data_IF_362158539202
#
_entry.id   IF_362158539202
#
_cell.length_a   1.000
_cell.length_b   1.000
_cell.length_c   1.000
_cell.angle_alpha   90.00
_cell.angle_beta   90.00
_cell.angle_gamma   90.00
#
_symmetry.space_group_name_H-M   'P 1'
#
loop_
_entity.id
_entity.type
_entity.pdbx_description
1 polymer ?
#
# COMPACT_ATOMS: atom_id res chain seq x y z
N UNK A 1 18.10 -11.51 11.28
CA UNK A 1 17.51 -11.14 9.76
C UNK A 1 17.42 -12.48 8.78
N UNK A 2 18.43 -13.30 9.08
CA UNK A 2 18.46 -14.56 7.90
C UNK A 2 16.98 -15.42 7.77
N UNK A 3 16.73 -15.36 9.25
CA UNK A 3 15.63 -16.63 9.12
C UNK A 3 14.16 -15.96 8.51
N UNK A 4 14.07 -14.11 8.95
CA UNK A 4 13.01 -14.15 8.28
C UNK A 4 12.81 -13.99 7.09
N UNK A 5 14.30 -13.64 6.30
CA UNK A 5 14.15 -13.45 5.16
C UNK A 5 13.88 -14.92 4.14
N UNK A 6 14.35 -15.90 4.90
CA UNK A 6 14.27 -16.98 4.47
C UNK A 6 12.84 -17.63 4.07
N UNK A 7 12.24 -17.46 5.20
CA UNK A 7 10.25 -17.45 6.13
C UNK A 7 9.75 -16.39 5.09
N UNK A 8 9.86 -15.44 4.58
CA UNK A 8 9.79 -14.23 3.46
C UNK A 8 9.74 -15.34 1.92
N UNK A 9 11.07 -15.67 1.98
CA UNK A 9 11.31 -16.72 0.25
C UNK A 9 10.14 -17.49 0.37
N UNK A 10 10.03 -18.06 1.17
CA UNK A 10 8.96 -19.82 1.15
C UNK A 10 7.63 -19.02 1.31
N UNK A 11 7.34 -18.31 1.49
CA UNK A 11 5.59 -17.98 1.68
C UNK A 11 5.77 -17.10 0.23
N UNK A 12 6.65 -16.44 -0.59
CA UNK A 12 6.92 -16.19 -1.64
C UNK A 12 6.61 -17.66 -2.41
N UNK A 13 7.56 -18.15 -2.87
CA UNK A 13 7.43 -19.43 -3.36
C UNK A 13 6.11 -19.95 -3.60
N UNK A 14 5.49 -20.22 -2.44
CA UNK A 14 4.22 -20.61 -2.13
C UNK A 14 2.99 -19.98 -2.65
N UNK A 15 2.96 -18.63 -3.06
CA UNK A 15 2.51 -17.79 -3.71
C UNK A 15 2.69 -18.08 -5.15
N UNK A 16 3.72 -18.20 -5.41
CA UNK A 16 4.04 -18.28 -6.98
C UNK A 16 3.43 -19.77 -7.29
N UNK A 17 2.99 -20.58 -6.66
CA UNK A 17 2.39 -21.74 -7.54
C UNK A 17 0.76 -22.33 -6.85
N UNK A 18 0.54 -20.52 -6.40
CA UNK A 18 -1.32 -20.29 -6.54
C UNK A 18 -1.27 -19.59 -7.94
N UNK A 19 -2.38 -20.15 -8.76
CA UNK A 19 -3.15 -19.99 -10.14
C UNK A 19 -2.98 -18.02 -9.86
N UNK A 20 -3.68 -17.43 -9.19
CA UNK A 20 -3.49 -15.99 -8.98
C UNK A 20 -2.79 -15.46 -8.47
N UNK A 21 -1.39 -16.10 -7.68
CA UNK A 21 -0.27 -16.25 -7.72
C UNK A 21 1.18 -15.70 -9.16
N UNK A 22 0.71 -16.40 -10.11
CA UNK A 22 1.08 -15.92 -10.89
C UNK A 22 0.92 -14.57 -11.96
N UNK A 23 -0.55 -15.01 -11.46
CA UNK A 23 -0.71 -13.32 -12.19
C UNK A 23 -0.35 -12.18 -11.05
N UNK A 24 -0.55 -12.29 -10.39
CA UNK A 24 -0.08 -11.17 -9.24
C UNK A 24 1.74 -11.12 -9.84
N UNK A 25 2.85 -12.09 -9.83
CA UNK A 25 4.17 -11.87 -10.27
C UNK A 25 3.93 -11.18 -11.78
N UNK A 26 3.25 -11.72 -12.44
CA UNK A 26 3.03 -11.58 -13.88
C UNK A 26 2.48 -9.97 -14.24
N UNK A 27 2.13 -9.53 -13.29
CA UNK A 27 0.96 -8.27 -13.13
C UNK A 27 2.01 -7.09 -13.46
N UNK A 28 2.15 -6.72 -14.54
CA UNK A 28 2.89 -5.46 -15.12
C UNK A 28 1.92 -4.60 -16.09
N UNK A 29 1.74 -3.43 -15.23
CA UNK A 29 0.79 -2.94 -15.65
C UNK A 29 1.73 -1.56 -16.31
N UNK A 30 0.99 -1.08 -17.05
CA UNK A 30 1.47 -0.11 -18.11
C UNK A 30 1.57 1.05 -17.37
N UNK A 31 2.45 1.86 -16.98
CA UNK A 31 2.28 3.23 -16.51
C UNK A 31 0.90 4.17 -17.15
N UNK A 32 -0.19 4.19 -17.10
CA UNK A 32 -1.50 4.78 -16.92
C UNK A 32 -1.36 6.44 -17.99
N UNK A 33 -0.82 6.31 -19.21
CA UNK A 33 -0.91 7.58 -20.13
C UNK A 33 -0.35 7.14 -21.60
N UNK A 34 -1.01 6.25 -21.67
CA UNK A 34 -1.19 5.82 -23.45
C UNK A 34 -2.06 5.76 -23.84
N UNK A 35 -3.13 6.47 -24.58
CA UNK A 35 -4.33 6.28 -25.21
C UNK A 35 -4.01 4.65 -26.04
N UNK A 36 -5.03 3.91 -25.53
CA UNK A 36 -5.17 2.22 -25.62
C UNK A 36 -5.44 2.59 -27.29
N UNK A 37 -4.60 3.32 -28.28
CA UNK A 37 -4.91 2.83 -29.62
C UNK A 37 -4.20 2.37 -30.11
N UNK A 38 -3.64 1.46 -30.42
CA UNK A 38 -2.78 0.49 -31.22
C UNK A 38 -1.16 0.49 -30.93
N UNK A 39 -0.68 -0.16 -30.11
CA UNK A 39 0.55 -0.59 -30.39
C UNK A 39 0.61 -1.51 -30.04
N UNK A 40 1.36 -2.06 -31.57
CA UNK A 40 1.81 -3.68 -32.07
C UNK A 40 3.16 -3.63 -31.72
N UNK A 41 3.33 -4.48 -31.04
CA UNK A 41 4.56 -5.18 -30.88
C UNK A 41 5.92 -4.35 -31.26
N UNK A 42 6.79 -3.46 -30.16
CA UNK A 42 8.33 -3.57 -30.33
C UNK A 42 8.18 -2.81 -28.86
N UNK A 43 9.63 -3.20 -27.94
CA UNK A 43 9.92 -3.39 -26.40
C UNK A 43 10.72 -2.50 -26.39
N UNK A 44 10.36 -1.14 -25.89
CA UNK A 44 10.77 -0.09 -24.97
C UNK A 44 9.31 0.42 -24.69
N UNK A 45 8.83 0.32 -23.30
CA UNK A 45 8.19 0.63 -22.77
C UNK A 45 8.28 2.43 -22.33
N UNK A 46 8.00 3.37 -22.79
CA UNK A 46 8.80 4.76 -22.70
C UNK A 46 8.45 4.46 -20.97
N UNK A 47 9.58 5.02 -20.35
CA UNK A 47 9.51 5.19 -19.18
C UNK A 47 8.89 6.78 -18.52
N UNK A 48 7.58 6.23 -18.82
CA UNK A 48 7.10 7.89 -18.12
C UNK A 48 7.40 8.05 -16.84
N UNK A 49 7.98 9.23 -17.29
CA UNK A 49 8.22 10.05 -15.66
C UNK A 49 7.51 9.84 -14.08
N UNK A 50 8.13 9.36 -13.44
CA UNK A 50 7.31 8.93 -12.21
C UNK A 50 6.74 10.42 -11.81
N UNK A 51 5.58 10.21 -11.30
CA UNK A 51 4.91 11.19 -10.66
C UNK A 51 4.95 11.97 -9.73
N UNK A 52 5.58 13.24 -9.74
CA UNK A 52 6.03 13.84 -8.40
C UNK A 52 5.12 14.85 -7.59
N UNK A 53 5.41 14.94 -6.85
CA UNK A 53 3.78 16.21 -6.08
C UNK A 53 4.01 17.68 -6.57
N UNK A 54 5.29 18.02 -7.19
CA UNK A 54 5.10 19.06 -8.04
C UNK A 54 4.84 19.13 -9.02
N UNK A 55 4.20 18.20 -9.95
CA UNK A 55 3.83 17.84 -11.40
C UNK A 55 2.69 18.96 -11.29
N UNK A 56 1.82 19.37 -12.41
CA UNK A 56 0.66 20.51 -12.72
C UNK A 56 0.20 19.58 -11.61
N UNK A 57 -0.69 17.92 -12.46
CA UNK A 57 -1.57 17.97 -11.44
C UNK A 57 -1.88 17.61 -10.64
N UNK A 58 -0.95 17.45 -9.56
CA UNK A 58 -0.72 17.40 -8.17
C UNK A 58 -0.54 18.86 -7.46
N UNK A 59 0.71 19.73 -8.18
CA UNK A 59 0.51 20.73 -7.36
C UNK A 59 0.46 20.54 -5.93
N UNK A 60 1.38 19.59 -5.24
CA UNK A 60 1.02 19.44 -3.59
C UNK A 60 1.92 20.49 -2.76
N UNK A 61 3.41 20.88 -3.39
CA UNK A 61 4.41 21.48 -3.97
C UNK A 61 4.62 22.67 -4.76
N UNK A 62 4.23 24.15 -4.64
CA UNK A 62 4.46 24.83 -5.44
C UNK A 62 5.96 25.20 -5.11
N UNK A 63 6.49 25.55 -6.84
CA UNK A 63 8.43 25.63 -7.26
C UNK A 63 7.92 26.79 -7.62
N UNK A 64 8.32 28.03 -7.65
CA UNK A 64 8.54 29.36 -8.49
C UNK A 64 9.53 29.17 -9.20
N UNK A 65 9.35 29.90 -10.69
CA UNK A 65 10.52 29.66 -11.73
C UNK A 65 11.97 30.16 -11.26
N UNK A 66 11.08 31.42 -10.47
CA UNK A 66 12.89 32.03 -10.07
C UNK A 66 13.49 31.24 -9.29
N UNK A 67 12.71 30.29 -8.19
CA UNK A 67 13.90 29.36 -7.61
C UNK A 67 14.32 28.30 -8.41
N UNK A 68 14.10 27.70 -9.16
CA UNK A 68 14.12 26.59 -10.61
C UNK A 68 15.47 27.54 -10.99
N UNK A 69 15.51 28.79 -11.88
CA UNK A 69 16.15 29.40 -12.22
C UNK A 69 17.56 29.78 -11.46
N UNK A 70 17.48 30.44 -10.13
CA UNK A 70 18.84 30.18 -8.78
C UNK A 70 19.36 29.21 -8.48
N UNK A 71 18.49 27.91 -8.73
CA UNK A 71 19.27 26.60 -8.57
C UNK A 71 20.50 26.51 -9.69
N UNK A 72 19.74 26.13 -10.94
CA UNK A 72 20.86 26.45 -11.88
C UNK A 72 21.74 27.08 -12.11
N UNK A 73 21.98 28.28 -11.58
CA UNK A 73 23.23 29.09 -11.16
C UNK A 73 23.70 28.88 -10.39
N UNK A 74 23.46 28.56 -9.48
CA UNK A 74 24.35 27.63 -8.23
C UNK A 74 25.07 26.90 -8.06
N UNK A 75 24.33 25.20 -9.47
CA UNK A 75 25.30 24.25 -9.33
C UNK A 75 26.31 24.23 -10.36
N UNK A 76 26.69 25.56 -10.28
CA UNK A 76 28.04 25.99 -11.24
C UNK A 76 29.06 26.33 -9.98
N UNK A 77 28.57 26.55 -8.96
CA UNK A 77 29.85 26.96 -7.84
C UNK A 77 29.95 25.89 -6.56
N UNK A 78 30.87 24.94 -6.55
CA UNK A 78 30.90 24.30 -5.22
C UNK A 78 30.83 24.13 -3.99
N UNK A 79 28.91 24.32 -4.03
CA UNK A 79 27.96 24.68 -2.91
C UNK A 79 27.30 23.40 -2.49
N UNK A 80 27.63 22.29 -2.30
CA UNK A 80 26.50 21.08 -1.40
C UNK A 80 26.25 21.54 -0.10
N UNK A 81 26.55 22.40 0.33
CA UNK A 81 26.21 23.42 1.95
C UNK A 81 24.64 24.14 1.56
N UNK A 82 24.47 24.77 0.82
CA UNK A 82 23.44 25.90 0.39
C UNK A 82 21.82 25.07 -0.45
N UNK A 83 22.28 23.78 -1.17
CA UNK A 83 21.36 23.13 -1.74
C UNK A 83 20.36 22.36 -0.55
N UNK A 84 20.34 22.04 0.28
CA UNK A 84 19.88 22.07 1.97
C UNK A 84 18.36 23.36 2.47
N UNK A 85 19.05 23.91 2.15
CA UNK A 85 18.25 25.42 2.95
C UNK A 85 17.08 25.45 2.31
N UNK A 86 16.51 25.12 1.20
CA UNK A 86 15.38 24.90 0.51
C UNK A 86 14.30 24.25 0.73
N UNK A 87 15.10 23.10 1.21
CA UNK A 87 14.22 21.96 0.78
C UNK A 87 13.27 21.74 2.22
N UNK A 88 13.76 22.15 3.14
CA UNK A 88 12.83 22.30 4.46
C UNK A 88 11.35 23.18 3.97
N UNK A 89 11.13 24.34 3.00
CA UNK A 89 10.03 25.02 2.79
C UNK A 89 9.22 23.88 1.88
N UNK A 90 9.85 22.76 1.03
CA UNK A 90 8.90 22.10 0.14
C UNK A 90 8.33 21.05 0.83
N UNK A 91 9.29 20.48 1.68
CA UNK A 91 8.89 19.56 2.97
C UNK A 91 7.40 19.63 4.14
N UNK A 92 8.28 21.23 4.10
CA UNK A 92 6.95 21.86 5.04
C UNK A 92 5.37 21.92 4.33
N UNK A 93 5.29 22.28 3.27
CA UNK A 93 4.31 22.29 2.16
C UNK A 93 3.66 21.18 2.08
N UNK A 94 4.42 20.04 1.90
CA UNK A 94 3.88 18.40 1.58
C UNK A 94 3.76 18.27 2.85
N UNK A 95 3.86 18.07 4.06
CA UNK A 95 3.93 17.85 5.33
C UNK A 95 2.15 18.72 5.74
N UNK A 96 2.04 19.90 5.42
CA UNK A 96 0.88 20.29 5.88
C UNK A 96 -0.20 20.00 4.91
N UNK A 97 -0.42 19.90 3.15
CA UNK A 97 -0.68 19.72 2.66
C UNK A 97 -1.47 17.85 3.06
N UNK A 98 -0.42 16.84 3.50
CA UNK A 98 -0.32 15.56 3.87
C UNK A 98 -1.34 15.42 4.90
N UNK A 99 -1.12 16.78 5.91
CA UNK A 99 -1.91 16.31 7.58
C UNK A 99 -3.56 17.04 6.89
N UNK A 100 -3.82 18.12 5.88
CA UNK A 100 -5.15 18.32 5.99
C UNK A 100 -5.75 17.15 5.45
N UNK A 101 -4.90 16.33 4.14
CA UNK A 101 -5.89 15.32 3.61
C UNK A 101 -6.25 13.84 4.48
N UNK A 102 -5.11 13.58 5.07
CA UNK A 102 -4.93 12.14 5.53
C UNK A 102 -6.40 11.93 6.12
N UNK A 103 -7.38 12.54 6.78
CA UNK A 103 -8.21 11.65 7.51
C UNK A 103 -9.01 11.45 6.08
N UNK A 104 -9.24 12.46 5.21
CA UNK A 104 -10.60 12.56 3.86
C UNK A 104 -9.83 11.11 3.03
N UNK A 105 -8.45 11.23 2.86
CA UNK A 105 -8.02 10.21 2.35
C UNK A 105 -8.02 8.76 2.62
N UNK A 106 -7.95 8.28 4.22
CA UNK A 106 -8.23 6.94 4.81
C UNK A 106 -9.78 6.89 4.35
N UNK A 107 -10.23 7.80 4.68
CA UNK A 107 -12.06 7.82 4.84
C UNK A 107 -12.48 7.41 3.19
N UNK A 108 -11.47 7.74 2.07
CA UNK A 108 -12.13 7.25 0.99
C UNK A 108 -11.77 5.55 0.55
N UNK A 109 -10.62 5.30 1.06
CA UNK A 109 -10.16 4.32 1.14
C UNK A 109 -10.81 2.83 1.92
N UNK A 110 -11.81 3.48 3.15
CA UNK A 110 -12.64 2.62 3.56
C UNK A 110 -13.97 2.82 3.19
N UNK A 111 -14.06 3.60 2.69
CA UNK A 111 -15.25 3.47 1.83
C UNK A 111 -15.53 2.81 0.34
N UNK A 112 -14.26 3.33 -0.24
CA UNK A 112 -14.09 2.08 -1.27
C UNK A 112 -14.35 0.65 -0.87
N UNK A 113 -13.92 0.40 0.54
CA UNK A 113 -13.64 -1.65 1.06
C UNK A 113 -15.59 -1.54 1.36
N UNK A 114 -16.32 -0.93 1.81
CA UNK A 114 -17.46 -0.65 2.51
C UNK A 114 -18.28 -0.76 1.24
N UNK A 115 -18.02 -0.49 0.28
CA UNK A 115 -18.72 -0.83 -1.28
C UNK A 115 -19.09 -1.97 -1.38
N UNK A 116 -17.99 -3.35 -0.99
CA UNK A 116 -17.79 -4.13 -1.30
C UNK A 116 -18.57 -5.24 -0.37
N UNK A 117 -18.80 -4.48 1.14
CA UNK A 117 -18.97 -5.49 2.34
C UNK A 117 -20.31 -5.97 2.00
N UNK A 118 -20.30 -7.41 2.91
CA UNK A 118 -21.40 -8.42 2.82
C UNK A 118 -22.06 -7.61 3.92
N UNK A 119 -23.60 -7.40 3.43
CA UNK A 119 -24.41 -7.00 4.16
C UNK A 119 -25.40 -7.78 4.96
N UNK A 120 -24.51 -8.31 6.61
CA UNK A 120 -25.16 -9.09 7.43
C UNK A 120 -26.81 -9.38 7.72
N UNK A 121 -27.29 -8.64 7.00
CA UNK A 121 -28.72 -8.01 7.18
C UNK A 121 -29.26 -10.02 7.12
N UNK A 122 -29.69 -10.16 8.19
CA UNK A 122 -30.90 -11.48 8.77
C UNK A 122 -31.75 -10.50 7.87
N UNK A 123 -32.70 -11.70 7.72
CA UNK A 123 -34.10 -11.65 6.97
C UNK A 123 -34.89 -10.77 8.37
N UNK A 124 -34.86 -9.05 7.87
CA UNK A 124 -36.58 -8.76 8.52
C UNK A 124 -37.16 -9.55 7.11
N UNK A 125 -37.25 -10.85 7.10
CA UNK A 125 -38.82 -11.12 6.63
C UNK A 125 -40.05 -10.30 7.92
N UNK A 126 -40.17 -9.38 7.41
CA UNK A 126 -41.28 -8.92 8.25
C UNK A 126 -42.90 -9.37 7.55
N UNK A 127 -43.13 -10.84 8.30
CA UNK A 127 -43.67 -11.62 8.40
C UNK A 127 -44.84 -11.24 9.03
N UNK A 128 -45.81 -10.37 8.82
CA UNK A 128 -46.93 -10.39 10.09
C UNK A 128 -47.19 -11.85 10.21
N UNK A 129 -47.04 -12.67 10.92
CA UNK A 129 -48.13 -13.30 11.66
C UNK A 129 -47.76 -13.42 12.91
N UNK A 130 -48.92 -13.97 13.92
CA UNK A 130 -49.46 -14.24 14.80
C UNK A 130 -48.84 -14.81 15.77
N UNK A 131 -48.40 -14.87 16.81
CA UNK A 131 -48.63 -15.54 18.39
C UNK A 131 -47.59 -17.26 18.29
N UNK A 132 -47.07 -17.56 19.73
CA UNK A 132 -46.92 -17.51 20.85
C UNK A 132 -45.66 -17.97 21.31
N UNK A 133 -45.75 -17.93 22.51
CA UNK A 133 -44.06 -18.61 23.70
C UNK A 133 -43.41 -19.88 23.64
N UNK A 134 -42.09 -19.70 23.35
CA UNK A 134 -41.72 -20.47 24.55
C UNK A 134 -40.22 -20.01 24.48
N UNK A 135 -40.07 -19.80 25.83
CA UNK A 135 -38.79 -19.80 26.26
C UNK A 135 -37.54 -21.20 26.28
N UNK A 136 -36.62 -21.25 25.74
CA UNK A 136 -34.87 -21.69 26.20
C UNK A 136 -34.06 -20.71 26.42
N UNK A 137 -33.55 -20.82 27.25
CA UNK A 137 -32.20 -20.19 27.21
C UNK A 137 -30.95 -20.64 26.58
N UNK A 138 -30.75 -20.57 25.16
CA UNK A 138 -29.10 -21.23 24.58
C UNK A 138 -28.15 -19.88 24.89
N UNK A 139 -27.20 -20.25 25.58
CA UNK A 139 -25.94 -19.42 25.83
C UNK A 139 -25.08 -19.87 25.01
N UNK A 140 -25.00 -18.64 24.01
CA UNK A 140 -24.15 -18.95 22.64
C UNK A 140 -23.02 -18.04 23.21
N UNK A 141 -21.65 -19.10 23.74
CA UNK A 141 -20.11 -17.96 23.63
C UNK A 141 -19.72 -18.22 22.25
N UNK A 142 -19.62 -17.11 22.02
CA UNK A 142 -18.99 -16.57 20.39
C UNK A 142 -16.97 -16.89 21.25
N UNK A 143 -16.67 -18.00 20.81
CA UNK A 143 -15.22 -18.18 20.66
C UNK A 143 -14.67 -17.50 19.63
N UNK A 144 -13.94 -15.98 20.17
CA UNK A 144 -12.89 -16.06 19.31
C UNK A 144 -11.63 -16.53 19.10
N UNK A 145 -11.53 -17.99 18.41
CA UNK A 145 -10.32 -18.69 17.94
C UNK A 145 -9.56 -18.06 16.80
N UNK A 146 -9.23 -16.67 16.29
CA UNK A 146 -8.26 -16.24 15.53
C UNK A 146 -7.04 -17.16 15.70
N UNK A 147 -6.67 -18.50 15.76
CA UNK A 147 -5.04 -18.96 15.54
C UNK A 147 -5.22 -19.06 14.44
N UNK A 148 -4.16 -18.56 13.42
CA UNK A 148 -3.96 -19.05 12.45
C UNK A 148 -2.32 -19.93 12.05
N UNK A 149 -2.97 -21.20 11.58
CA UNK A 149 -1.71 -22.16 11.23
C UNK A 149 -1.44 -21.71 9.91
N UNK A 150 0.20 -21.31 10.04
CA UNK A 150 0.81 -21.46 8.59
C UNK A 150 1.30 -22.87 8.56
N UNK A 151 0.16 -24.23 7.44
CA UNK A 151 1.12 -24.84 7.21
C UNK A 151 1.66 -25.19 6.05
N UNK A 152 2.95 -25.99 5.92
CA UNK A 152 4.33 -25.58 4.96
C UNK A 152 4.56 -27.16 4.45
N UNK A 153 3.51 -27.67 3.92
CA UNK A 153 4.20 -29.53 3.38
C UNK A 153 5.30 -28.91 2.62
N UNK A 154 6.34 -29.15 3.55
CA UNK A 154 7.69 -29.45 2.89
C UNK A 154 7.86 -30.66 2.67
N UNK A 155 7.89 -30.91 0.81
CA UNK A 155 7.97 -32.11 0.31
C UNK A 155 9.54 -32.43 0.23
N UNK A 156 9.69 -33.69 1.30
CA UNK A 156 10.78 -34.19 1.38
C UNK A 156 11.03 -34.58 3.22
N UNK A 157 10.66 -35.67 3.17
CA UNK A 157 11.02 -36.24 4.41
C UNK A 157 9.75 -35.70 5.70
N UNK A 158 8.30 -36.13 5.75
CA UNK A 158 8.01 -36.45 7.00
C UNK A 158 7.45 -35.60 8.53
N UNK A 159 7.92 -34.25 8.19
CA UNK A 159 7.96 -33.41 9.60
C UNK A 159 6.79 -32.47 9.43
N UNK A 160 5.73 -32.60 9.46
CA UNK A 160 4.87 -31.54 9.42
C UNK A 160 5.28 -30.02 10.43
N UNK A 161 6.44 -29.19 9.79
CA UNK A 161 6.73 -28.38 10.52
C UNK A 161 5.29 -27.27 10.84
N UNK A 162 4.33 -27.27 12.41
CA UNK A 162 3.55 -26.49 12.39
C UNK A 162 3.89 -25.39 12.85
N UNK A 163 4.09 -24.43 12.00
CA UNK A 163 4.82 -22.82 12.23
C UNK A 163 4.03 -22.47 13.37
N UNK A 164 4.51 -22.06 14.75
CA UNK A 164 3.78 -20.96 15.49
C UNK A 164 2.01 -20.61 15.51
N UNK A 165 1.45 -21.11 16.26
CA UNK A 165 0.32 -20.29 16.64
C UNK A 165 1.11 -18.83 17.39
N UNK A 166 0.81 -17.85 16.12
CA UNK A 166 1.01 -16.77 16.62
C UNK A 166 -0.08 -15.73 16.81
N UNK A 167 0.13 -15.60 18.50
CA UNK A 167 -1.37 -14.88 19.11
C UNK A 167 -1.19 -13.85 18.43
N UNK A 168 -1.99 -13.19 17.54
CA UNK A 168 -2.25 -11.94 17.09
C UNK A 168 -2.05 -10.68 18.06
N UNK A 169 -0.66 -9.95 17.82
CA UNK A 169 -0.35 -8.83 18.48
C UNK A 169 -0.88 -8.00 17.43
N UNK A 170 -2.34 -7.46 18.24
CA UNK A 170 -3.39 -7.04 17.89
C UNK A 170 -2.91 -5.74 16.91
N UNK A 171 -3.60 -6.24 15.50
CA UNK A 171 -3.45 -5.32 14.50
C UNK A 171 -4.53 -4.11 14.68
N UNK A 172 -3.86 -3.05 15.18
CA UNK A 172 -5.21 -2.23 15.35
C UNK A 172 -5.41 -1.65 13.62
N UNK A 173 -6.49 -2.33 13.63
CA UNK A 173 -6.69 -1.96 11.81
C UNK A 173 -8.61 -2.24 11.81
N UNK A 174 -8.97 -1.89 10.83
CA UNK A 174 -10.63 -2.73 10.61
C UNK A 174 -10.98 -3.33 9.77
N UNK A 175 -11.57 -4.53 10.48
CA UNK A 175 -11.77 -5.73 9.64
C UNK A 175 -12.77 -6.01 9.05
N UNK A 176 -13.24 -5.63 7.77
CA UNK A 176 -14.18 -5.55 6.60
C UNK A 176 -14.45 -6.84 6.17
N UNK A 177 -15.52 -7.28 6.31
CA UNK A 177 -16.16 -9.16 5.21
C UNK A 177 -16.56 -8.43 4.13
N UNK A 178 -15.89 -9.02 3.08
CA UNK A 178 -16.17 -8.34 1.42
C UNK A 178 -16.35 -9.12 0.67
N UNK A 179 -17.53 -8.96 -0.53
CA UNK A 179 -17.78 -10.28 -1.20
C UNK A 179 -16.64 -9.84 -2.57
N UNK A 180 -16.36 -10.60 -2.60
CA UNK A 180 -15.33 -11.03 -3.60
C UNK A 180 -15.98 -11.84 -5.12
N UNK A 181 -15.81 -11.92 -6.28
CA UNK A 181 -16.36 -12.61 -7.26
C UNK A 181 -16.46 -13.59 -6.95
N UNK A 182 -14.88 -14.61 -6.13
CA UNK A 182 -15.12 -15.94 -6.07
C UNK A 182 -16.01 -16.37 -4.63
N UNK A 183 -15.72 -15.69 -3.75
CA UNK A 183 -15.56 -15.70 -2.28
C UNK A 183 -16.55 -14.54 -1.37
N UNK A 184 -16.42 -14.81 -0.09
CA UNK A 184 -16.42 -13.87 0.69
C UNK A 184 -14.90 -14.27 1.45
N UNK A 185 -14.21 -12.95 1.60
CA UNK A 185 -13.10 -12.82 2.61
C UNK A 185 -13.12 -11.67 3.60
N UNK A 186 -12.25 -11.92 4.46
CA UNK A 186 -12.23 -10.19 5.46
C UNK A 186 -10.62 -9.83 5.21
N UNK A 187 -11.46 -8.94 4.95
CA UNK A 187 -10.14 -7.90 4.42
C UNK A 187 -9.52 -6.99 5.72
N UNK A 188 -8.55 -6.54 6.00
CA UNK A 188 -7.79 -5.43 7.46
C UNK A 188 -7.94 -4.48 6.58
N UNK A 189 -8.21 -3.15 7.09
CA UNK A 189 -7.74 -2.25 6.83
C UNK A 189 -7.17 -1.41 7.67
N UNK A 190 -6.12 -1.59 7.47
CA UNK A 190 -4.75 -0.42 8.56
C UNK A 190 -3.99 1.03 8.35
N UNK A 191 -5.26 1.97 8.68
CA UNK A 191 -4.60 3.39 8.57
C UNK A 191 -3.69 3.73 8.96
N UNK A 192 -2.79 4.63 8.34
CA UNK A 192 -1.43 4.99 8.61
C UNK A 192 -1.41 6.69 9.20
N UNK A 193 -0.98 7.25 10.39
CA UNK A 193 -0.44 8.33 10.00
C UNK A 193 0.30 9.22 9.00
N UNK A 194 -0.08 10.45 9.24
CA UNK A 194 0.72 11.27 7.74
C UNK A 194 2.61 10.79 8.41
N UNK A 195 3.08 10.67 7.24
CA UNK A 195 4.33 10.36 7.73
C UNK A 195 5.05 11.69 8.65
N UNK A 196 6.00 11.27 8.92
CA UNK A 196 6.46 12.21 9.81
C UNK A 196 7.80 12.81 9.03
N UNK A 197 7.84 14.25 9.45
CA UNK A 197 8.94 15.27 8.91
C UNK A 197 10.05 14.73 9.16
N UNK A 198 10.61 14.01 10.27
CA UNK A 198 11.68 13.48 10.28
C UNK A 198 12.33 12.53 9.21
N UNK A 199 10.94 11.45 9.07
CA UNK A 199 11.00 10.20 7.93
C UNK A 199 11.22 10.81 6.36
N UNK A 200 10.36 12.44 6.66
CA UNK A 200 10.55 12.54 4.95
C UNK A 200 12.21 13.37 4.80
N UNK A 201 12.69 14.09 5.65
CA UNK A 201 13.83 14.22 5.80
C UNK A 201 14.99 13.16 5.05
N UNK A 202 14.37 11.93 5.70
CA UNK A 202 15.63 10.75 5.30
C UNK A 202 15.63 10.43 4.04
N UNK A 203 14.00 10.71 3.60
CA UNK A 203 14.00 10.28 2.18
C UNK A 203 14.16 11.28 1.33
N UNK A 204 13.99 12.47 1.55
CA UNK A 204 15.10 13.42 0.41
C UNK A 204 16.27 13.45 0.62
N UNK A 205 17.25 12.85 1.29
CA UNK A 205 18.57 12.78 1.68
C UNK A 205 19.00 11.34 1.06
N UNK A 206 17.96 10.46 0.55
CA UNK A 206 18.22 8.99 -0.57
C UNK A 206 18.14 9.57 -1.60
N UNK A 207 16.91 10.40 -2.11
CA UNK A 207 16.69 10.79 -3.61
C UNK A 207 18.00 11.90 -3.92
N UNK A 208 18.18 13.04 -3.13
CA UNK A 208 19.49 14.03 -3.52
C UNK A 208 20.36 13.09 -3.84
N UNK A 209 20.94 11.63 -3.47
CA UNK A 209 21.97 10.83 -3.87
C UNK A 209 21.67 9.94 -5.11
N UNK A 210 20.13 9.87 -5.33
CA UNK A 210 19.73 9.23 -6.19
C UNK A 210 18.73 10.00 -7.27
N UNK A 211 19.02 11.14 -7.48
CA UNK A 211 17.57 11.85 -8.48
C UNK A 211 18.57 13.24 -8.48
N UNK A 212 18.56 13.48 -10.11
CA UNK A 212 19.19 15.20 -10.15
C UNK A 212 18.17 16.13 -10.29
N UNK A 213 17.00 15.50 -9.86
CA UNK A 213 15.06 16.73 -10.41
C UNK A 213 14.78 16.98 -8.85
N UNK A 214 15.25 18.20 -8.62
CA UNK A 214 14.94 19.22 -7.80
C UNK A 214 13.29 19.71 -7.67
N UNK A 215 12.84 20.12 -6.77
CA UNK A 215 12.52 19.60 -5.62
C UNK A 215 12.58 18.01 -5.00
N UNK A 216 13.31 17.90 -3.62
CA UNK A 216 13.64 15.95 -3.82
C UNK A 216 12.76 15.81 -3.03
N UNK A 217 11.70 16.30 -2.12
CA UNK A 217 10.80 15.88 -1.69
C UNK A 217 9.66 16.03 -2.67
N UNK A 218 9.44 15.95 -3.52
CA UNK A 218 8.54 15.73 -4.69
C UNK A 218 8.27 14.60 -4.97
N UNK A 219 9.64 13.83 -4.94
CA UNK A 219 9.82 12.45 -4.78
C UNK A 219 9.00 11.75 -4.21
N UNK A 220 8.86 12.10 -3.03
CA UNK A 220 8.03 11.30 -1.44
C UNK A 220 6.61 11.44 -2.12
N UNK A 221 6.52 9.76 -2.31
CA UNK A 221 4.60 9.29 -2.58
C UNK A 221 3.73 8.94 -2.16
N UNK A 222 4.70 8.60 -0.53
CA UNK A 222 3.51 8.26 0.54
C UNK A 222 3.29 9.13 1.61
N UNK A 223 3.15 10.23 1.42
CA UNK A 223 3.08 11.28 2.47
C UNK A 223 1.67 10.93 3.41
N UNK A 224 0.75 10.66 2.61
CA UNK A 224 -0.52 10.03 3.13
C UNK A 224 -0.48 8.50 2.75
N UNK A 225 -0.95 7.98 3.56
CA UNK A 225 -1.04 5.76 3.15
C UNK A 225 -1.63 5.49 3.85
N UNK A 226 -2.34 3.86 3.21
CA UNK A 226 -2.72 2.92 3.78
C UNK A 226 -1.99 1.85 3.92
N UNK A 227 -2.36 0.73 4.44
CA UNK A 227 -2.57 -0.81 4.27
C UNK A 227 -3.55 -1.29 3.99
N UNK A 228 -3.55 -2.30 2.94
CA UNK A 228 -4.40 -3.15 2.91
C UNK A 228 -3.99 -4.16 3.08
N UNK A 229 -4.37 -5.61 3.43
CA UNK A 229 -3.95 -7.28 4.02
C UNK A 229 -5.38 -7.90 3.67
N UNK A 230 -4.34 -8.91 3.20
CA UNK A 230 -5.41 -9.79 2.76
C UNK A 230 -4.95 -11.82 2.63
N UNK A 231 -6.01 -12.26 2.37
CA UNK A 231 -5.67 -13.84 2.69
C UNK A 231 -4.70 -14.26 1.45
N UNK A 232 -3.73 -13.63 0.56
CA UNK A 232 -3.88 -14.40 -0.99
C UNK A 232 -3.43 -13.34 -2.05
N UNK A 233 -3.21 -14.16 -3.08
CA UNK A 233 -2.87 -13.14 -4.42
C UNK A 233 -4.14 -13.17 -4.77
N UNK A 234 -5.23 -13.94 -4.78
CA UNK A 234 -6.76 -13.58 -5.52
C UNK A 234 -7.50 -12.25 -4.49
N UNK A 235 -7.30 -12.12 -3.84
CA UNK A 235 -7.94 -11.13 -2.82
C UNK A 235 -7.05 -10.24 -3.04
N UNK A 236 -5.84 -9.81 -2.94
CA UNK A 236 -5.05 -8.72 -3.24
C UNK A 236 -5.27 -8.18 -4.93
N UNK A 237 -5.51 -9.33 -5.77
CA UNK A 237 -5.31 -8.68 -7.21
C UNK A 237 -6.84 -8.09 -7.56
N UNK A 238 -7.84 -8.52 -6.82
CA UNK A 238 -9.43 -7.90 -6.80
C UNK A 238 -9.67 -6.96 -6.05
N UNK A 239 -9.04 -6.74 -5.12
CA UNK A 239 -9.02 -5.69 -3.99
C UNK A 239 -8.77 -4.67 -5.05
N UNK A 240 -7.28 -4.67 -5.63
CA UNK A 240 -6.68 -3.71 -6.09
C UNK A 240 -7.64 -3.25 -7.39
N UNK A 241 -8.14 -3.99 -7.77
CA UNK A 241 -9.20 -3.71 -9.40
C UNK A 241 -10.13 -2.78 -8.79
N UNK A 242 -10.80 -3.23 -7.43
CA UNK A 242 -11.68 -2.10 -7.16
C UNK A 242 -11.56 -0.80 -6.99
N UNK A 243 -10.15 -0.34 -6.54
CA UNK A 243 -8.81 1.06 -6.52
C UNK A 243 -8.82 1.81 -7.82
N UNK A 244 -8.43 0.82 -8.83
CA UNK A 244 -8.10 0.68 -10.17
C UNK A 244 -9.69 1.26 -11.27
N UNK A 245 -10.61 0.88 -10.56
CA UNK A 245 -11.39 1.67 -11.40
C UNK A 245 -12.52 2.54 -10.59
N UNK A 246 -11.80 2.77 -9.69
CA UNK A 246 -12.18 4.03 -8.43
C UNK A 246 -11.51 5.08 -9.35
N UNK A 247 -12.80 6.07 -10.26
CA UNK A 247 -12.87 6.91 -10.91
C UNK A 247 -12.67 8.57 -10.17
N UNK A 248 -12.71 9.52 -10.99
CA UNK A 248 -13.14 10.54 -10.33
C UNK A 248 -14.05 11.11 -9.31
N UNK A 249 -15.18 10.03 -9.43
CA UNK A 249 -16.00 10.30 -7.86
C UNK A 249 -15.38 10.00 -6.44
N UNK A 250 -14.39 9.10 -6.51
CA UNK A 250 -13.92 9.03 -5.25
C UNK A 250 -12.49 10.28 -5.19
N UNK A 251 -12.39 10.98 -5.75
CA UNK A 251 -11.57 11.25 -6.10
C UNK A 251 -9.99 11.04 -6.18
N UNK A 252 -9.84 9.28 -6.10
CA UNK A 252 -8.51 8.76 -6.45
C UNK A 252 -8.34 8.30 -7.95
N UNK A 253 -7.29 8.81 -8.59
CA UNK A 253 -6.47 8.98 -9.49
C UNK A 253 -4.64 8.11 -9.72
N UNK A 254 -5.08 6.48 -10.36
CA UNK A 254 -3.98 5.80 -10.31
C UNK A 254 -2.94 6.40 -10.97
N UNK A 255 -2.03 6.64 -9.92
CA UNK A 255 -0.70 7.12 -11.11
C UNK A 255 0.66 6.28 -10.84
N UNK A 256 0.74 5.67 -10.28
CA UNK A 256 1.84 4.55 -10.65
C UNK A 256 1.91 3.52 -9.63
N UNK A 257 2.18 2.42 -10.24
CA UNK A 257 2.03 0.75 -9.39
C UNK A 257 3.41 0.43 -9.40
N UNK A 258 3.91 0.02 -8.26
CA UNK A 258 4.95 -0.97 -7.79
C UNK A 258 4.51 -2.06 -7.10
N UNK A 259 5.05 -3.46 -8.15
CA UNK A 259 5.01 -4.39 -8.08
C UNK A 259 5.99 -5.48 -7.22
N UNK A 260 6.49 -5.52 -6.09
CA UNK A 260 8.00 -6.31 -6.04
C UNK A 260 7.70 -7.26 -6.16
N UNK A 261 6.50 -8.56 -6.43
CA UNK A 261 6.65 -9.48 -6.23
C UNK A 261 7.44 -9.80 -7.67
N UNK A 262 6.77 -8.91 -8.76
CA UNK A 262 8.11 -8.99 -9.96
C UNK A 262 9.44 -9.15 -9.55
N UNK A 263 9.78 -8.75 -9.00
CA UNK A 263 11.36 -8.55 -8.56
C UNK A 263 11.81 -9.76 -7.76
N UNK A 264 13.05 -10.13 -8.44
CA UNK A 264 14.19 -11.27 -8.17
C UNK A 264 14.45 -10.82 -6.67
N UNK A 265 14.58 -12.33 -5.98
CA UNK A 265 14.97 -12.16 -4.33
C UNK A 265 16.27 -11.05 -3.91
N UNK A 266 17.18 -11.40 -4.77
CA UNK A 266 18.33 -10.66 -4.88
C UNK A 266 18.34 -9.24 -4.96
N UNK A 267 18.00 -8.90 -5.80
CA UNK A 267 17.12 -7.53 -6.18
C UNK A 267 16.39 -6.67 -4.30
N UNK A 268 16.00 -7.09 -3.16
CA UNK A 268 15.57 -7.03 -2.46
C UNK A 268 16.22 -7.44 -1.27
N UNK A 269 15.86 -6.32 -0.36
CA UNK A 269 16.29 -6.30 0.71
C UNK A 269 15.68 -7.16 1.85
N UNK A 270 16.00 -8.05 1.98
CA UNK A 270 15.90 -9.04 3.33
C UNK A 270 14.45 -10.38 2.48
N UNK A 271 14.54 -10.39 1.16
CA UNK A 271 13.22 -10.79 0.14
C UNK A 271 11.81 -10.50 0.65
N UNK A 272 11.30 -9.05 1.31
CA UNK A 272 10.44 -8.48 1.45
C UNK A 272 9.46 -8.36 0.03
N UNK A 273 8.16 -8.58 -0.17
CA UNK A 273 7.68 -8.48 -1.20
C UNK A 273 6.32 -7.68 -0.88
N UNK A 274 6.23 -6.82 -1.57
CA UNK A 274 4.54 -5.63 -1.55
C UNK A 274 4.46 -5.65 -3.03
N UNK A 275 2.77 -5.02 -3.06
CA UNK A 275 2.45 -4.64 -4.31
C UNK A 275 1.27 -3.19 -4.00
N UNK A 276 2.23 -2.14 -4.18
CA UNK A 276 2.06 -0.76 -3.62
C UNK A 276 1.43 0.08 -4.88
N UNK A 277 0.26 0.85 -4.85
CA UNK A 277 -0.14 1.62 -5.79
C UNK A 277 -0.04 3.07 -5.33
N UNK A 278 0.20 4.02 -6.07
CA UNK A 278 0.50 5.53 -6.02
C UNK A 278 -1.39 5.89 -6.57
N UNK A 279 -1.86 6.80 -6.13
CA UNK A 279 -2.80 7.56 -6.71
C UNK A 279 -2.87 9.26 -6.11
N UNK A 280 -3.04 9.74 -7.20
CA UNK A 280 -3.53 11.23 -6.83
C UNK A 280 -4.54 11.17 -6.10
N UNK A 281 -4.63 11.72 -5.22
CA UNK A 281 -5.60 11.85 -4.50
C UNK A 281 -6.30 13.63 -4.30
N UNK A 282 -7.43 14.12 -4.78
CA UNK A 282 -8.09 14.81 -4.84
C UNK A 282 -9.16 15.54 -3.89
N UNK A 283 -8.21 15.99 -2.98
CA UNK A 283 -9.51 16.19 -1.78
C UNK A 283 -10.33 17.92 -1.83
N UNK A 284 -11.34 18.04 -0.17
CA UNK A 284 -11.54 19.30 -0.73
C UNK A 284 -10.98 20.40 -0.98
N UNK A 285 -11.33 21.58 -1.74
CA UNK A 285 -10.91 22.68 -2.07
C UNK A 285 -9.93 22.59 -2.96
N UNK A 286 -9.73 21.50 -3.84
CA UNK A 286 -8.91 21.40 -5.22
C UNK A 286 -7.64 21.46 -4.34
N UNK A 287 -7.13 20.19 -3.41
CA UNK A 287 -5.97 20.23 -2.87
C UNK A 287 -5.88 18.47 -2.72
N UNK A 288 -5.06 18.76 -3.92
CA UNK A 288 -4.11 16.98 -4.36
C UNK A 288 -3.44 16.83 -3.99
N UNK A 289 -2.85 15.42 -3.41
CA UNK A 289 -1.53 15.23 -2.75
C UNK A 289 -1.48 13.64 -3.80
N UNK A 290 0.01 13.21 -3.68
CA UNK A 290 0.20 11.84 -3.82
C UNK A 290 -0.29 10.85 -2.46
N UNK A 291 -1.05 9.87 -2.60
CA UNK A 291 -1.51 9.23 -1.37
C UNK A 291 -0.67 7.42 -1.90
N UNK A 292 -0.24 6.80 -1.03
CA UNK A 292 -0.18 5.17 -0.94
C UNK A 292 -0.48 4.60 -0.92
N UNK A 293 -1.13 3.45 -1.18
CA UNK A 293 -2.23 2.17 -0.94
C UNK A 293 -0.90 1.17 -0.89
N UNK A 294 -0.47 0.10 -0.09
CA UNK A 294 0.41 -0.83 -0.03
C UNK A 294 -0.67 -2.23 0.29
N UNK A 295 -0.98 -2.89 -0.69
CA UNK A 295 -1.35 -4.43 -0.78
C UNK A 295 -0.57 -5.43 -0.21
N UNK A 296 -0.53 -6.38 0.70
CA UNK A 296 0.47 -7.59 1.50
C UNK A 296 -0.72 -8.59 1.21
N UNK A 297 -0.14 -9.51 1.40
CA UNK A 297 -0.55 -10.83 2.19
C UNK A 297 -0.13 -10.72 3.22
N UNK A 298 -1.17 -11.66 4.40
CA UNK A 298 -1.05 -11.60 5.37
C UNK A 298 -0.31 -12.11 6.12
N UNK A 299 0.50 -13.34 6.01
CA UNK A 299 1.76 -14.03 6.15
C UNK A 299 2.63 -13.17 5.94
N UNK A 300 3.20 -12.77 4.88
CA UNK A 300 4.25 -12.08 4.30
C UNK A 300 4.20 -10.19 5.50
N UNK A 301 2.63 -9.45 5.33
CA UNK A 301 2.76 -8.28 6.34
C UNK A 301 3.32 -8.75 7.63
N UNK A 302 2.74 -9.38 8.44
CA UNK A 302 3.60 -10.05 9.64
C UNK A 302 4.65 -10.02 9.36
N UNK A 303 5.82 -10.91 8.82
CA UNK A 303 7.18 -10.69 8.82
C UNK A 303 7.79 -9.54 8.31
N UNK A 304 7.06 -8.98 7.75
CA UNK A 304 7.55 -7.59 7.39
C UNK A 304 7.50 -6.33 8.54
N UNK A 305 6.64 -6.64 9.47
CA UNK A 305 6.65 -5.73 10.28
C UNK A 305 7.57 -6.63 11.18
N UNK A 306 8.32 -7.77 11.71
CA UNK A 306 9.18 -8.40 12.54
C UNK A 306 10.57 -7.64 11.74
N UNK A 307 10.67 -7.58 10.70
CA UNK A 307 11.83 -7.35 9.79
C UNK A 307 11.75 -5.72 9.89
N UNK A 308 10.88 -4.80 10.16
CA UNK A 308 11.22 -3.61 10.38
C UNK A 308 11.54 -3.00 11.47
N UNK A 309 10.89 -3.91 12.64
CA UNK A 309 11.35 -3.56 14.09
C UNK A 309 13.08 -3.79 13.98
N UNK A 310 13.88 -5.09 13.61
CA UNK A 310 14.88 -5.77 13.40
C UNK A 310 15.94 -4.26 12.71
N UNK A 311 15.23 -3.82 11.67
CA UNK A 311 15.99 -2.76 11.28
C UNK A 311 16.15 -1.23 11.64
N UNK A 312 14.72 -1.35 12.32
CA UNK A 312 15.32 -0.33 13.14
C UNK A 312 16.38 -0.42 14.08
N UNK A 313 16.48 -1.24 14.66
CA UNK A 313 17.40 -1.26 15.50
C UNK A 313 18.73 -1.12 15.37
N UNK A 314 18.84 -1.97 13.88
CA UNK A 314 20.37 -1.89 13.16
C UNK A 314 20.63 -0.77 12.59
N UNK A 315 19.37 0.16 12.71
CA UNK A 315 19.95 1.74 12.10
C UNK A 315 19.95 2.79 13.11
N UNK A 316 20.18 2.42 14.27
CA UNK A 316 20.50 2.59 14.93
C UNK A 316 21.32 2.76 16.27
N UNK A 317 22.01 1.39 16.22
CA UNK A 317 23.29 0.96 16.47
C UNK A 317 24.57 1.36 15.18
#
# INVERSE_FOLDING_TARGET
MDELSVLCQLRYEALCHEPKGQELVLLHLPLLGSNRENVNSSTHIPSQLPSRQDDEQVSAIIVYEKARAEKDLSLSVDSNSKLWQDEDIFLTQLFRRATLLNDSFQTVVKETLLQHQVWSGSNLSLACDSETHSESEGESTIHDANEFHVEIEMSGRGSRASFLSVKDDHMIGERIKCQLKSHTAYIDLLPAPVKTIARMREKVAEYAFNSDIWPYSANILDPVRASIVCDGPNEILETFAWFETCDHATGLRLCRVKNKFAFKFEDLVGGYRDFMASFIFEGKGNLNIIGEIQFHDRALHYLKRKMHRLYKICRAA
#
